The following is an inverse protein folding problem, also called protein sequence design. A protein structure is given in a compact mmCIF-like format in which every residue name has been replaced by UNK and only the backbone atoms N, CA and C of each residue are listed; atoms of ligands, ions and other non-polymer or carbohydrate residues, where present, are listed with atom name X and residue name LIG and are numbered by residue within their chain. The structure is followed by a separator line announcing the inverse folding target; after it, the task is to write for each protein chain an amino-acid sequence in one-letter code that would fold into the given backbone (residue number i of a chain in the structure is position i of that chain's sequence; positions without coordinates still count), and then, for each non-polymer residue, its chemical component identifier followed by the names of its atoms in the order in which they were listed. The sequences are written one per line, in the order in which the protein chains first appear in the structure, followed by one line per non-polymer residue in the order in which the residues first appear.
data_IF_738602058302
#
_entry.id   IF_738602058302
#
_cell.length_a   1.000
_cell.length_b   1.000
_cell.length_c   1.000
_cell.angle_alpha   90.00
_cell.angle_beta   90.00
_cell.angle_gamma   90.00
#
_symmetry.space_group_name_H-M   'P 1'
#
loop_
_entity.id
_entity.type
_entity.pdbx_description
1 polymer ?
#
# COMPACT_ATOMS: atom_id res chain seq x y z
N UNK A 1 2.83 13.27 8.09
CA UNK A 1 3.55 12.56 7.30
C UNK A 1 3.52 10.66 7.14
N UNK A 2 4.32 10.31 8.24
CA UNK A 2 4.63 9.05 8.39
C UNK A 2 3.28 8.26 8.86
N UNK A 3 2.74 8.50 9.49
CA UNK A 3 1.12 8.23 9.58
C UNK A 3 0.09 7.72 8.13
N UNK A 4 -0.01 8.91 7.38
CA UNK A 4 -0.29 9.03 5.88
C UNK A 4 0.32 8.03 5.15
N UNK A 5 1.83 8.33 5.27
CA UNK A 5 2.17 7.15 4.27
C UNK A 5 2.30 5.71 4.62
N UNK A 6 1.93 5.17 6.35
CA UNK A 6 1.43 3.84 6.37
C UNK A 6 0.34 3.86 5.91
N UNK A 7 -0.93 5.03 6.02
CA UNK A 7 -2.26 4.50 5.31
C UNK A 7 -2.48 4.13 4.18
N UNK A 8 -1.12 4.72 2.91
CA UNK A 8 -1.22 4.98 1.79
C UNK A 8 -0.65 3.61 1.64
N UNK A 9 -0.10 2.84 2.03
CA UNK A 9 0.91 1.32 2.04
C UNK A 9 -0.70 0.63 2.95
N UNK A 10 -1.14 0.73 3.53
CA UNK A 10 -2.22 -0.07 3.91
C UNK A 10 -3.48 -0.05 2.41
N UNK A 11 -3.79 1.07 2.12
CA UNK A 11 -4.63 1.23 0.75
C UNK A 11 -4.01 0.66 -0.45
N UNK A 12 -2.83 0.61 -0.72
CA UNK A 12 -2.34 -0.02 -1.92
C UNK A 12 -2.14 -1.51 -2.12
N UNK A 13 -2.09 -1.68 -1.03
CA UNK A 13 -2.29 -3.71 -0.37
C UNK A 13 -3.40 -3.68 -0.74
N UNK A 14 -4.58 -3.37 0.02
CA UNK A 14 -5.75 -3.44 -0.03
C UNK A 14 -6.28 -3.46 -1.97
N UNK A 15 -5.51 -2.85 -2.25
CA UNK A 15 -5.65 -2.25 -3.70
C UNK A 15 -5.33 -3.82 -4.68
N UNK A 16 -3.66 -3.74 -4.48
CA UNK A 16 -3.74 -5.02 -4.95
C UNK A 16 -4.08 -5.99 -5.37
N UNK A 17 -4.92 -6.48 -3.84
CA UNK A 17 -5.93 -7.53 -3.21
C UNK A 17 -7.05 -7.48 -4.14
N UNK A 18 -7.51 -6.29 -4.38
CA UNK A 18 -9.07 -6.13 -5.47
C UNK A 18 -8.45 -6.53 -6.61
N UNK A 19 -7.56 -5.57 -7.19
CA UNK A 19 -6.68 -5.71 -8.47
C UNK A 19 -6.43 -6.91 -9.13
N UNK A 20 -6.19 -8.12 -7.85
CA UNK A 20 -5.98 -9.40 -8.24
C UNK A 20 -7.27 -10.41 -8.64
N UNK A 21 -7.95 -9.75 -7.33
CA UNK A 21 -9.34 -10.74 -7.75
C UNK A 21 -9.91 -10.15 -8.77
N UNK A 22 -9.83 -8.55 -9.18
CA UNK A 22 -10.95 -8.91 -10.76
C UNK A 22 -9.78 -9.64 -11.59
N UNK A 23 -8.76 -9.26 -11.92
CA UNK A 23 -8.03 -10.32 -12.78
C UNK A 23 -8.92 -11.92 -12.64
N UNK A 24 -8.52 -12.11 -11.27
CA UNK A 24 -9.18 -13.59 -11.46
C UNK A 24 -10.64 -13.56 -11.83
N UNK A 25 -12.16 -12.59 -11.63
CA UNK A 25 -12.94 -13.22 -12.32
C UNK A 25 -13.03 -12.68 -14.10
N UNK A 26 -12.01 -12.23 -14.18
CA UNK A 26 -11.67 -11.89 -15.66
C UNK A 26 -11.51 -13.14 -16.46
N UNK A 27 -10.06 -13.94 -15.92
CA UNK A 27 -10.11 -15.34 -16.18
C UNK A 27 -11.04 -16.28 -16.26
N UNK A 28 -11.80 -16.51 -14.91
CA UNK A 28 -12.98 -17.07 -14.77
C UNK A 28 -14.35 -17.03 -16.02
N UNK A 29 -14.50 -15.73 -16.22
CA UNK A 29 -15.36 -15.35 -16.92
C UNK A 29 -14.39 -15.77 -18.74
N UNK A 30 -13.97 -16.00 -18.99
CA UNK A 30 -13.14 -16.39 -20.31
C UNK A 30 -13.56 -17.81 -20.19
N UNK A 31 -13.43 -18.54 -19.11
CA UNK A 31 -13.02 -19.99 -18.88
C UNK A 31 -15.20 -20.29 -19.10
N UNK A 32 -15.88 -19.42 -19.08
CA UNK A 32 -16.98 -19.72 -18.97
C UNK A 32 -17.93 -19.44 -20.76
N UNK A 33 -17.00 -19.17 -21.60
CA UNK A 33 -17.56 -18.69 -23.30
C UNK A 33 -17.39 -20.51 -23.86
N UNK A 34 -16.90 -21.25 -23.28
CA UNK A 34 -16.95 -22.55 -23.81
C UNK A 34 -16.19 -22.93 -25.24
N UNK A 35 -14.81 -21.80 -25.24
CA UNK A 35 -14.04 -21.65 -26.21
C UNK A 35 -12.69 -22.67 -26.30
N UNK A 36 -11.98 -23.42 -27.18
CA UNK A 36 -11.20 -24.58 -26.59
C UNK A 36 -10.28 -23.42 -26.18
N UNK A 37 -9.23 -23.54 -25.06
CA UNK A 37 -8.27 -22.80 -24.90
C UNK A 37 -6.73 -23.81 -25.88
N UNK A 38 -5.79 -23.31 -26.13
CA UNK A 38 -4.25 -24.25 -26.38
C UNK A 38 -3.81 -24.34 -24.79
N UNK A 39 -3.99 -23.89 -23.60
CA UNK A 39 -3.19 -24.08 -22.42
C UNK A 39 -4.03 -23.56 -21.66
N UNK A 40 -3.91 -23.58 -20.11
CA UNK A 40 -4.29 -22.66 -18.75
C UNK A 40 -3.87 -21.31 -18.86
N UNK A 41 -2.51 -21.32 -19.41
CA UNK A 41 -1.92 -20.08 -19.90
C UNK A 41 -2.79 -19.15 -20.47
N UNK A 42 -3.01 -19.66 -21.49
CA UNK A 42 -4.00 -18.98 -22.31
C UNK A 42 -5.20 -18.18 -21.77
N UNK A 43 -5.91 -18.46 -20.87
CA UNK A 43 -6.85 -17.75 -20.04
C UNK A 43 -6.37 -16.65 -19.25
N UNK A 44 -4.92 -17.16 -18.52
CA UNK A 44 -4.45 -15.71 -17.64
C UNK A 44 -3.73 -14.62 -18.35
N UNK A 45 -3.18 -14.95 -19.91
CA UNK A 45 -3.21 -13.75 -20.60
C UNK A 45 -4.00 -13.26 -21.30
N UNK A 46 -5.55 -13.78 -21.77
CA UNK A 46 -6.60 -13.26 -22.38
C UNK A 46 -7.49 -12.69 -21.19
N UNK A 47 -7.48 -12.99 -19.78
CA UNK A 47 -8.38 -12.51 -18.18
C UNK A 47 -7.10 -10.86 -18.15
N UNK A 48 -6.05 -10.80 -18.41
CA UNK A 48 -5.41 -9.57 -18.37
C UNK A 48 -5.75 -8.76 -19.45
N UNK A 49 -6.11 -9.16 -20.53
CA UNK A 49 -6.66 -7.98 -21.62
C UNK A 49 -7.55 -7.08 -21.53
N UNK A 50 -8.63 -7.08 -20.92
CA UNK A 50 -9.48 -6.06 -20.83
C UNK A 50 -9.17 -5.58 -19.48
N UNK A 51 -8.42 -5.35 -18.69
CA UNK A 51 -7.81 -4.20 -17.65
C UNK A 51 -6.08 -3.89 -18.71
N UNK A 52 -5.71 -4.84 -19.26
CA UNK A 52 -4.91 -3.72 -20.01
C UNK A 52 -5.25 -2.51 -20.98
N UNK A 53 -6.09 -2.95 -21.58
CA UNK A 53 -7.38 -2.25 -22.76
C UNK A 53 -7.41 -0.88 -22.05
N UNK A 54 -8.29 -1.33 -20.82
CA UNK A 54 -8.71 -0.35 -20.00
C UNK A 54 -7.80 0.90 -19.60
N UNK A 55 -6.67 0.18 -18.90
CA UNK A 55 -5.42 1.19 -17.85
C UNK A 55 -5.15 1.69 -19.57
N UNK A 56 -4.52 1.27 -20.22
CA UNK A 56 -3.94 1.56 -21.19
C UNK A 56 -4.85 2.97 -22.56
N UNK A 57 -5.92 2.40 -22.61
CA UNK A 57 -6.68 3.16 -23.66
C UNK A 57 -7.70 3.97 -22.65
N UNK A 58 -7.23 3.87 -21.27
CA UNK A 58 -7.60 5.32 -20.51
C UNK A 58 -6.97 6.24 -20.37
N UNK A 59 -5.44 5.93 -20.33
CA UNK A 59 -4.67 6.88 -20.16
C UNK A 59 -4.46 7.83 -21.19
N UNK A 60 -4.83 6.92 -22.60
CA UNK A 60 -5.02 7.61 -24.14
C UNK A 60 -5.58 8.71 -24.24
N UNK A 61 -7.06 8.13 -24.00
CA UNK A 61 -8.01 9.18 -23.56
C UNK A 61 -7.90 10.38 -23.02
N UNK A 62 -7.71 10.54 -21.41
CA UNK A 62 -7.00 11.81 -21.04
C UNK A 62 -5.67 12.43 -21.80
N UNK A 63 -4.75 12.12 -22.04
CA UNK A 63 -3.91 12.50 -22.46
C UNK A 63 -4.30 13.08 -24.18
N UNK A 64 -4.66 11.88 -25.07
CA UNK A 64 -5.09 13.04 -26.22
C UNK A 64 -6.43 13.34 -26.45
N UNK A 65 -7.13 13.69 -25.67
CA UNK A 65 -8.64 13.67 -25.47
C UNK A 65 -9.33 13.35 -26.43
N UNK A 66 -9.40 12.01 -26.54
CA UNK A 66 -9.20 11.35 -27.90
C UNK A 66 -11.13 10.31 -27.46
N UNK A 67 -11.96 10.79 -27.75
CA UNK A 67 -13.24 9.77 -27.89
C UNK A 67 -12.98 8.25 -27.81
N UNK A 68 -12.70 7.93 -28.83
CA UNK A 68 -12.25 6.49 -29.41
C UNK A 68 -11.59 5.77 -28.37
N UNK A 69 -10.42 5.94 -27.56
CA UNK A 69 -9.99 5.55 -26.74
C UNK A 69 -10.48 5.47 -25.29
N UNK A 70 -11.54 6.29 -25.45
CA UNK A 70 -12.56 6.68 -24.00
C UNK A 70 -13.09 5.01 -24.69
N UNK A 71 -13.93 5.21 -25.71
CA UNK A 71 -15.17 4.26 -25.94
C UNK A 71 -14.17 2.83 -25.73
N UNK A 72 -12.99 2.35 -26.50
CA UNK A 72 -12.08 1.05 -26.27
C UNK A 72 -11.96 1.17 -24.61
N UNK A 73 -11.85 2.37 -23.90
CA UNK A 73 -11.16 1.57 -22.31
C UNK A 73 -12.64 1.56 -21.79
N UNK A 74 -14.18 2.09 -22.39
CA UNK A 74 -15.27 1.83 -21.29
C UNK A 74 -16.17 0.19 -22.15
N UNK A 75 -15.23 -0.06 -23.23
CA UNK A 75 -15.45 -1.42 -23.96
C UNK A 75 -14.53 -2.09 -22.83
N UNK A 76 -13.74 -2.33 -22.78
CA UNK A 76 -12.80 -3.01 -21.61
C UNK A 76 -13.59 -3.13 -20.14
N UNK A 77 -14.07 -1.88 -19.90
CA UNK A 77 -14.21 -1.70 -18.61
C UNK A 77 -15.95 -2.61 -18.49
N UNK A 78 -17.08 -2.30 -19.67
CA UNK A 78 -17.77 -3.28 -19.88
C UNK A 78 -17.46 -4.61 -19.84
N UNK A 79 -16.68 -5.60 -20.33
CA UNK A 79 -16.46 -6.93 -20.39
C UNK A 79 -15.64 -7.06 -18.46
N UNK A 80 -14.93 -6.10 -18.02
CA UNK A 80 -14.53 -6.52 -16.76
C UNK A 80 -15.93 -6.82 -16.00
N UNK A 81 -16.38 -5.70 -16.10
CA UNK A 81 -18.14 -5.91 -15.06
C UNK A 81 -18.66 -6.82 -15.29
N UNK A 82 -18.84 -7.45 -16.72
CA UNK A 82 -19.91 -8.34 -16.95
C UNK A 82 -18.76 -9.52 -17.04
N UNK A 83 -17.78 -10.05 -16.67
CA UNK A 83 -16.98 -11.19 -15.84
C UNK A 83 -17.21 -11.14 -14.05
N UNK A 84 -17.26 -10.43 -13.98
CA UNK A 84 -17.32 -10.07 -12.49
C UNK A 84 -18.89 -10.48 -11.86
N UNK A 85 -19.50 -9.83 -12.21
CA UNK A 85 -20.92 -10.13 -12.50
C UNK A 85 -21.36 -11.84 -12.99
N UNK A 86 -21.06 -12.38 -13.47
CA UNK A 86 -20.71 -13.61 -13.85
C UNK A 86 -20.49 -14.43 -13.11
N UNK A 87 -19.02 -14.00 -12.32
CA UNK A 87 -18.44 -14.68 -11.43
C UNK A 87 -19.70 -14.60 -10.09
N UNK A 88 -20.28 -13.58 -9.37
CA UNK A 88 -20.62 -13.14 -8.69
C UNK A 88 -22.01 -13.61 -8.51
N UNK A 89 -22.86 -13.82 -9.60
CA UNK A 89 -23.89 -14.00 -9.29
C UNK A 89 -24.51 -15.61 -9.52
N UNK A 90 -23.10 -15.74 -10.44
CA UNK A 90 -22.99 -17.71 -10.40
C UNK A 90 -24.12 -18.47 -10.83
N UNK A 91 -25.08 -19.25 -10.49
CA UNK A 91 -26.00 -20.20 -10.58
C UNK A 91 -27.20 -19.69 -9.96
N UNK A 92 -27.26 -18.85 -9.43
CA UNK A 92 -28.16 -18.33 -8.47
C UNK A 92 -28.92 -16.99 -9.46
N UNK A 93 -29.78 -16.77 -10.42
CA UNK A 93 -29.85 -15.18 -10.42
C UNK A 93 -31.16 -14.78 -9.67
N UNK A 94 -31.40 -15.83 -9.34
CA UNK A 94 -33.35 -15.50 -8.56
C UNK A 94 -33.19 -13.80 -7.49
N UNK A 95 -32.67 -12.83 -7.98
CA UNK A 95 -33.09 -11.88 -7.42
C UNK A 95 -32.98 -10.34 -7.83
N UNK A 96 -33.25 -9.38 -8.33
CA UNK A 96 -33.18 -8.30 -8.80
C UNK A 96 -32.04 -7.14 -8.06
N UNK A 97 -32.19 -7.82 -6.44
CA UNK A 97 -31.33 -7.40 -5.63
C UNK A 97 -29.89 -8.11 -5.31
N UNK A 98 -29.67 -9.17 -5.84
CA UNK A 98 -29.05 -9.66 -5.87
C UNK A 98 -27.60 -9.22 -7.17
N UNK A 99 -28.28 -8.82 -8.00
CA UNK A 99 -27.77 -8.35 -9.61
C UNK A 99 -27.02 -6.90 -9.47
N UNK A 100 -28.21 -6.24 -8.65
CA UNK A 100 -27.58 -5.06 -8.35
C UNK A 100 -26.69 -4.76 -7.50
N UNK A 101 -26.61 -5.31 -6.56
CA UNK A 101 -25.55 -5.46 -5.39
C UNK A 101 -24.04 -5.50 -6.69
N UNK A 102 -24.32 -7.23 -6.72
CA UNK A 102 -23.09 -7.62 -7.74
C UNK A 102 -22.63 -6.37 -8.61
N UNK A 103 -23.59 -5.84 -9.87
CA UNK A 103 -23.50 -4.95 -10.43
C UNK A 103 -22.46 -3.52 -9.56
N UNK A 104 -22.98 -3.23 -8.39
CA UNK A 104 -22.32 -2.09 -7.37
C UNK A 104 -21.00 -2.41 -6.91
N UNK A 105 -20.80 -3.66 -6.56
CA UNK A 105 -19.52 -4.08 -6.28
C UNK A 105 -18.29 -4.24 -7.79
N UNK A 106 -19.12 -4.93 -8.99
CA UNK A 106 -18.07 -4.81 -10.06
C UNK A 106 -17.69 -3.58 -9.69
N UNK A 107 -18.59 -2.45 -10.27
CA UNK A 107 -18.14 -1.19 -10.83
C UNK A 107 -17.57 -0.20 -10.01
N UNK A 108 -17.68 -0.13 -8.56
CA UNK A 108 -17.35 0.90 -7.60
C UNK A 108 -15.93 0.33 -6.62
N UNK A 109 -16.48 -1.14 -6.43
CA UNK A 109 -15.35 -1.72 -5.89
C UNK A 109 -13.93 -2.25 -6.08
N UNK A 110 -14.21 -3.49 -7.26
CA UNK A 110 -13.42 -3.92 -8.03
C UNK A 110 -12.65 -2.99 -9.45
N UNK A 111 -13.69 -2.49 -9.86
CA UNK A 111 -12.65 -1.81 -11.26
C UNK A 111 -12.36 -0.19 -11.15
N UNK A 112 -13.89 0.42 -10.60
CA UNK A 112 -13.28 1.59 -10.15
C UNK A 112 -12.23 1.53 -9.07
N UNK A 113 -12.71 1.02 -7.95
CA UNK A 113 -12.15 1.52 -6.69
C UNK A 113 -10.50 0.70 -6.60
N UNK A 114 -10.45 -0.07 -7.25
CA UNK A 114 -9.03 -1.03 -7.31
C UNK A 114 -7.66 -0.49 -8.00
N UNK A 115 -8.34 0.05 -9.50
CA UNK A 115 -7.50 0.80 -9.83
C UNK A 115 -7.19 2.11 -10.04
N UNK A 116 -8.42 3.17 -9.95
CA UNK A 116 -7.89 4.84 -8.84
C UNK A 116 -6.96 4.47 -7.43
N UNK A 117 -7.40 3.18 -6.58
CA UNK A 117 -6.84 3.51 -5.70
C UNK A 117 -5.46 3.01 -5.20
N UNK A 118 -5.17 1.94 -6.50
CA UNK A 118 -4.06 1.12 -6.81
C UNK A 118 -2.75 2.66 -7.33
N UNK A 119 -3.24 2.60 -8.57
CA UNK A 119 -2.76 4.17 -8.96
C UNK A 119 -2.42 5.71 -7.84
N UNK A 120 -3.37 5.77 -7.72
CA UNK A 120 -3.63 6.92 -6.56
C UNK A 120 -2.53 6.45 -5.86
N UNK A 121 -2.79 5.64 -4.73
CA UNK A 121 -1.83 4.86 -3.44
C UNK A 121 -0.60 5.22 -4.20
N UNK A 122 -0.12 4.27 -4.73
CA UNK A 122 1.54 4.43 -5.74
C UNK A 122 2.08 5.12 -5.67
N UNK A 123 1.33 6.43 -6.79
CA UNK A 123 1.92 7.50 -6.84
C UNK A 123 2.26 8.56 -5.42
N UNK A 124 1.58 8.66 -4.69
CA UNK A 124 2.12 9.31 -3.62
C UNK A 124 2.73 8.17 -2.49
N UNK A 125 2.64 7.10 -2.58
CA UNK A 125 3.99 6.38 -2.11
C UNK A 125 5.17 7.00 -2.58
N UNK A 126 4.95 7.12 -3.73
CA UNK A 126 6.34 7.59 -4.30
C UNK A 126 7.09 8.72 -4.26
N UNK A 127 5.90 9.42 -3.96
CA UNK A 127 6.16 11.13 -3.43
C UNK A 127 6.64 11.21 -2.47
N UNK A 128 6.25 10.57 -1.29
CA UNK A 128 6.16 10.23 0.14
C UNK A 128 7.33 9.66 0.51
N UNK A 129 7.76 8.99 -0.07
CA UNK A 129 9.28 7.86 0.42
C UNK A 129 9.89 8.50 0.59
N UNK A 130 10.66 9.59 -0.41
CA UNK A 130 12.09 10.31 0.45
C UNK A 130 11.86 11.10 1.60
N UNK A 131 10.77 11.83 1.79
CA UNK A 131 10.79 12.37 3.27
C UNK A 131 10.58 11.48 4.24
N UNK A 132 9.97 10.12 4.10
CA UNK A 132 10.09 9.28 5.41
C UNK A 132 11.70 8.39 5.39
N UNK A 133 11.95 8.03 4.42
CA UNK A 133 13.24 7.56 4.47
C UNK A 133 14.32 8.71 5.32
N UNK A 134 14.21 10.12 5.09
CA UNK A 134 14.80 10.98 5.76
C UNK A 134 14.79 11.24 7.46
N UNK A 135 13.37 11.07 7.49
CA UNK A 135 12.75 11.05 8.44
C UNK A 135 13.07 10.08 9.94
N UNK A 136 13.14 8.68 8.79
CA UNK A 136 13.60 7.24 9.93
C UNK A 136 15.21 7.48 10.12
N UNK A 137 16.10 7.64 8.85
CA UNK A 137 17.55 8.30 9.26
C UNK A 137 17.84 8.96 10.45
N UNK A 138 17.10 10.09 10.43
CA UNK A 138 17.19 11.15 11.42
C UNK A 138 17.00 10.58 13.08
N UNK A 139 15.57 9.61 12.84
CA UNK A 139 15.57 9.09 14.47
C UNK A 139 16.46 8.16 14.21
N UNK A 140 16.32 7.29 13.75
CA UNK A 140 18.12 6.36 13.89
C UNK A 140 19.08 7.24 14.39
N UNK A 141 20.22 8.34 13.99
CA UNK A 141 20.85 8.44 14.24
C UNK A 141 20.77 9.75 15.88
N UNK A 142 19.35 9.81 16.28
CA UNK A 142 19.59 10.49 17.02
C UNK A 142 19.10 9.08 18.61
N UNK A 143 18.75 7.80 18.44
CA UNK A 143 18.84 6.97 18.97
C UNK A 143 19.76 6.18 19.40
N UNK A 144 20.86 6.55 18.16
CA UNK A 144 21.94 6.12 18.57
C UNK A 144 23.27 7.23 18.95
N UNK A 145 22.86 8.09 19.16
CA UNK A 145 23.36 9.42 19.76
C UNK A 145 22.99 9.41 21.37
N UNK A 146 21.45 8.97 21.32
CA UNK A 146 21.13 8.74 22.56
C UNK A 146 21.36 7.92 23.38
N UNK A 147 21.81 6.44 22.76
CA UNK A 147 22.30 5.59 23.38
C UNK A 147 24.02 5.40 23.43
N UNK A 148 24.70 6.05 22.75
CA UNK A 148 26.40 6.47 22.87
C UNK A 148 26.41 7.31 24.00
N UNK A 149 25.76 8.29 24.36
CA UNK A 149 25.93 9.03 25.69
C UNK A 149 25.24 8.61 27.05
N UNK A 150 23.97 7.66 27.11
CA UNK A 150 23.97 6.81 28.16
C UNK A 150 24.78 5.90 28.78
N UNK A 151 26.05 5.82 27.42
CA UNK A 151 26.91 4.77 27.45
C UNK A 151 28.47 5.18 28.29
N UNK A 152 28.36 6.51 27.66
CA UNK A 152 29.59 7.56 27.97
C UNK A 152 29.39 7.87 29.54
N UNK A 153 28.36 8.31 29.80
CA UNK A 153 27.64 8.44 31.03
C UNK A 153 27.95 7.37 32.10
N UNK A 154 27.69 6.10 31.79
CA UNK A 154 28.48 5.20 32.69
C UNK A 154 29.74 5.05 32.75
N UNK A 155 30.69 5.08 31.51
CA UNK A 155 31.93 5.21 31.90
C UNK A 155 32.91 5.87 32.28
N UNK A 156 32.15 7.05 32.16
CA UNK A 156 32.73 8.00 33.21
C UNK A 156 32.68 8.15 35.01
N UNK A 157 31.35 7.46 35.35
CA UNK A 157 31.51 6.91 36.87
C UNK A 157 32.22 5.93 37.28
N UNK A 158 32.80 5.29 36.72
CA UNK A 158 33.99 4.10 37.20
C UNK A 158 35.04 4.26 37.18
N UNK A 159 35.09 5.97 36.56
CA UNK A 159 36.90 6.27 36.63
C UNK A 159 36.94 7.41 37.81
N UNK A 160 36.14 7.73 38.24
CA UNK A 160 35.84 9.10 39.59
C UNK A 160 36.25 8.04 41.24
N UNK A 161 36.52 7.16 41.65
CA UNK A 161 36.40 6.73 42.63
C UNK A 161 37.35 6.28 43.53
N UNK A 162 38.73 5.81 42.17
CA UNK A 162 39.77 5.32 42.63
C UNK A 162 40.93 6.78 43.09
N UNK A 163 40.52 7.79 42.80
CA UNK A 163 41.88 8.90 43.06
C UNK A 163 41.63 9.48 44.14
N UNK A 164 40.78 9.83 45.05
CA UNK A 164 40.97 10.76 45.98
C UNK A 164 41.01 9.87 47.99
N UNK A 165 41.47 9.98 48.05
CA UNK A 165 41.58 9.45 49.84
C UNK A 165 41.22 10.63 50.77
N UNK A 166 40.19 9.90 51.76
CA UNK A 166 39.33 11.27 52.32
C UNK A 166 40.41 12.29 53.33
N UNK A 167 40.47 13.62 52.67
CA UNK A 167 41.07 14.68 53.42
C UNK A 167 40.60 14.38 54.70
N UNK A 168 41.52 14.53 55.94
CA UNK A 168 41.69 14.36 57.29
C UNK A 168 41.40 15.66 57.78
N UNK A 169 39.97 15.59 58.28
CA UNK A 169 39.14 16.65 58.99
C UNK A 169 39.75 17.05 60.32
N UNK A 170 40.70 18.14 60.66
CA UNK A 170 41.45 18.50 61.29
C UNK A 170 40.30 19.37 62.40
N UNK A 171 39.81 18.79 63.43
CA UNK A 171 39.35 19.73 64.45
C UNK A 171 40.76 20.30 65.00
N UNK A 172 39.99 21.69 65.17
CA UNK A 172 40.38 22.21 66.42
C UNK A 172 39.79 23.62 66.84
N UNK A 173 38.43 23.62 68.34
CA UNK A 173 38.94 24.48 68.72
C UNK A 173 38.90 25.90 68.61
N UNK A 174 37.70 26.37 69.05
CA UNK A 174 38.12 28.01 69.63
C UNK A 174 37.07 27.77 70.85
N UNK A 175 38.16 27.99 71.85
CA UNK A 175 37.32 28.49 73.23
C UNK A 175 36.92 30.09 73.12
N UNK A 176 36.35 30.36 73.91
CA UNK A 176 35.28 31.93 74.07
C UNK A 176 36.77 33.27 74.77
N UNK A 177 36.50 33.77 74.92
CA UNK A 177 35.58 34.60 76.15
C UNK A 177 34.42 34.85 76.54
#
# INVERSE_FOLDING_TARGET
MLLVFFILMALTAVSIYLFVTDYLTSVYGYGLLGTQSVSDAEAWFVGALPQLVQVAFGFMALERRNWLFGALAGAALMVDIGTDMAFRVGENPEGFIIYLTALMQSVVLFTLGSEFLLVASLENIIEYAPDVLEAMALSANRLVESFTRVADTFNEDDDDDISHPPAKRKQNRRGGP
#
